data_IF_803101100928
#
_entry.id   IF_803101100928
#
_cell.length_a   1.000
_cell.length_b   1.000
_cell.length_c   1.000
_cell.angle_alpha   90.00
_cell.angle_beta   90.00
_cell.angle_gamma   90.00
#
_symmetry.space_group_name_H-M   'P 1'
#
loop_
_entity.id
_entity.type
_entity.pdbx_description
1 polymer ?
#
# COMPACT_ATOMS: atom_id res chain seq x y z
N UNK A 1 2.81 41.21 -37.71
CA UNK A 1 2.45 39.86 -37.79
C UNK A 1 3.79 39.18 -36.71
N UNK A 2 5.00 39.22 -37.53
CA UNK A 2 5.95 38.68 -36.25
C UNK A 2 5.88 39.22 -35.18
N UNK A 3 5.91 40.59 -34.85
CA UNK A 3 5.84 40.67 -33.16
C UNK A 3 4.50 40.52 -32.09
N UNK A 4 3.94 40.19 -32.75
CA UNK A 4 2.14 39.62 -32.42
C UNK A 4 2.59 38.18 -31.77
N UNK A 5 3.18 37.39 -33.20
CA UNK A 5 3.83 36.11 -33.16
C UNK A 5 4.24 35.75 -32.33
N UNK A 6 5.73 36.62 -32.01
CA UNK A 6 6.52 36.60 -31.25
C UNK A 6 6.16 36.61 -29.25
N UNK A 7 4.95 37.72 -29.33
CA UNK A 7 4.39 37.66 -28.16
C UNK A 7 3.37 36.83 -27.27
N UNK A 8 2.62 36.39 -28.73
CA UNK A 8 2.38 34.93 -28.29
C UNK A 8 2.61 33.77 -27.78
N UNK A 9 3.95 33.77 -28.72
CA UNK A 9 4.86 32.49 -27.95
C UNK A 9 5.44 32.80 -26.57
N UNK A 10 6.01 33.95 -26.12
CA UNK A 10 6.48 34.13 -25.19
C UNK A 10 5.25 34.12 -24.06
N UNK A 11 3.80 34.84 -24.06
CA UNK A 11 2.93 34.88 -23.36
C UNK A 11 2.22 33.62 -22.88
N UNK A 12 2.19 32.63 -24.29
CA UNK A 12 1.88 31.33 -24.04
C UNK A 12 3.64 30.25 -23.34
N UNK A 13 4.16 30.61 -23.47
CA UNK A 13 4.96 29.88 -22.97
C UNK A 13 5.38 29.82 -21.55
N UNK A 14 5.28 31.16 -20.60
CA UNK A 14 5.16 31.17 -19.29
C UNK A 14 3.99 30.29 -18.37
N UNK A 15 2.43 30.20 -19.18
CA UNK A 15 1.66 29.17 -18.30
C UNK A 15 2.09 28.03 -18.68
N UNK A 16 2.66 27.17 -19.62
CA UNK A 16 3.15 26.06 -19.86
C UNK A 16 4.78 25.44 -19.11
N UNK A 17 5.62 26.45 -18.52
CA UNK A 17 6.97 26.94 -17.62
C UNK A 17 6.06 26.46 -16.67
N UNK A 18 5.16 27.40 -16.09
CA UNK A 18 4.01 27.27 -14.99
C UNK A 18 4.15 26.21 -14.35
N UNK A 19 3.33 25.25 -15.30
CA UNK A 19 2.76 24.06 -15.27
C UNK A 19 3.38 22.84 -15.10
N UNK A 20 4.89 22.75 -15.93
CA UNK A 20 5.78 22.44 -15.75
C UNK A 20 6.24 22.02 -14.33
N UNK A 21 6.99 23.30 -14.12
CA UNK A 21 7.55 23.76 -12.68
C UNK A 21 6.55 23.09 -12.07
N UNK A 22 4.81 23.26 -11.80
CA UNK A 22 3.90 22.70 -10.68
C UNK A 22 3.82 21.07 -10.76
N UNK A 23 4.16 20.60 -12.38
CA UNK A 23 3.56 19.22 -12.21
C UNK A 23 5.40 18.69 -11.60
N UNK A 24 6.71 19.03 -11.92
CA UNK A 24 7.72 18.95 -11.34
C UNK A 24 7.49 19.20 -9.58
N UNK A 25 7.31 20.10 -9.38
CA UNK A 25 7.07 19.79 -7.94
C UNK A 25 6.12 19.41 -6.93
N UNK A 26 5.04 19.11 -7.69
CA UNK A 26 4.33 17.77 -7.04
C UNK A 26 4.71 16.55 -7.08
N UNK A 27 5.46 16.43 -8.26
CA UNK A 27 5.73 14.83 -8.25
C UNK A 27 7.05 14.72 -7.57
N UNK A 28 7.79 15.33 -7.13
CA UNK A 28 9.57 15.85 -6.58
C UNK A 28 8.63 15.75 -5.12
N UNK A 29 7.65 16.39 -4.18
CA UNK A 29 7.12 16.46 -3.21
C UNK A 29 6.04 14.99 -2.68
N UNK A 30 5.64 14.25 -3.57
CA UNK A 30 4.22 13.25 -3.51
C UNK A 30 5.22 12.10 -3.68
N UNK A 31 6.44 12.08 -4.37
CA UNK A 31 7.26 10.61 -4.56
C UNK A 31 8.51 10.67 -4.00
N UNK A 32 9.32 11.68 -3.72
CA UNK A 32 10.21 12.09 -2.91
C UNK A 32 11.00 12.65 -1.22
N UNK A 33 9.72 13.80 -1.18
CA UNK A 33 10.05 14.89 -0.20
C UNK A 33 9.22 14.05 0.94
N UNK A 34 7.63 13.96 0.31
CA UNK A 34 6.81 13.20 1.52
C UNK A 34 7.06 12.03 2.12
N UNK A 35 7.76 11.05 1.33
CA UNK A 35 7.79 9.73 2.02
C UNK A 35 9.14 9.94 2.90
N UNK A 36 10.38 10.56 2.50
CA UNK A 36 11.58 10.86 3.61
C UNK A 36 10.65 11.65 4.71
N UNK A 37 9.98 12.51 4.50
CA UNK A 37 9.48 13.15 5.59
C UNK A 37 9.04 12.10 7.04
N UNK A 38 8.22 11.30 6.51
CA UNK A 38 7.30 10.48 6.91
C UNK A 38 7.95 9.75 7.80
N UNK A 39 9.56 9.02 6.64
CA UNK A 39 10.23 7.96 7.59
C UNK A 39 11.51 8.69 8.65
N UNK A 40 11.90 10.09 8.62
CA UNK A 40 12.45 10.89 9.41
C UNK A 40 11.60 11.34 10.50
N UNK A 41 10.23 11.44 10.84
CA UNK A 41 9.38 11.26 11.29
C UNK A 41 9.14 10.42 12.64
N UNK A 42 9.21 9.21 11.58
CA UNK A 42 9.12 7.99 12.32
C UNK A 42 10.49 7.50 13.20
N UNK A 43 11.65 7.69 12.49
CA UNK A 43 12.83 7.49 12.96
C UNK A 43 13.35 8.55 14.51
N UNK A 44 12.82 9.43 14.33
CA UNK A 44 12.92 10.13 15.39
C UNK A 44 11.80 9.75 17.00
N UNK A 45 10.77 8.91 16.02
CA UNK A 45 10.05 8.15 17.10
C UNK A 45 11.12 6.78 17.66
N UNK A 46 12.07 6.80 17.00
CA UNK A 46 12.79 5.15 17.33
C UNK A 46 12.49 4.11 16.53
N UNK A 47 11.35 4.33 15.21
CA UNK A 47 10.89 3.38 14.06
C UNK A 47 11.80 3.82 13.41
N UNK A 48 12.71 2.65 13.39
CA UNK A 48 14.00 2.54 12.17
C UNK A 48 13.41 1.52 10.86
N UNK A 49 14.31 1.19 9.95
CA UNK A 49 14.21 0.30 9.06
C UNK A 49 14.93 0.36 7.93
N UNK A 50 14.38 -0.93 6.83
CA UNK A 50 15.59 -0.66 5.77
C UNK A 50 16.26 0.64 4.86
N UNK A 51 17.01 0.83 4.70
CA UNK A 51 17.70 2.10 4.21
C UNK A 51 16.62 1.86 2.31
N UNK A 52 15.67 2.60 1.68
CA UNK A 52 15.46 2.81 0.92
C UNK A 52 16.29 3.08 -0.56
N UNK A 53 15.86 2.83 -1.45
CA UNK A 53 16.35 3.11 -3.34
C UNK A 53 15.61 4.61 -3.66
N UNK A 54 16.32 5.45 -4.25
CA UNK A 54 15.43 6.35 -5.15
C UNK A 54 14.37 5.83 -5.78
N UNK A 55 13.19 6.39 -5.46
CA UNK A 55 11.89 6.21 -6.56
C UNK A 55 12.06 4.87 -6.14
N UNK A 56 12.53 3.65 -6.15
CA UNK A 56 12.08 2.16 -6.51
C UNK A 56 11.57 1.60 -4.42
N UNK A 57 12.04 2.78 -3.53
CA UNK A 57 12.20 2.04 -2.05
C UNK A 57 13.06 0.81 -2.10
N UNK A 58 11.98 0.15 -1.27
CA UNK A 58 12.85 -1.38 -0.86
C UNK A 58 12.08 -2.54 -2.31
N UNK A 59 11.58 -2.32 -3.26
CA UNK A 59 11.02 -3.40 -3.85
C UNK A 59 11.63 -4.05 -4.91
N UNK A 60 12.94 -3.83 -5.13
CA UNK A 60 13.70 -4.58 -5.52
C UNK A 60 14.36 -5.73 -4.27
N UNK A 61 14.74 -5.08 -2.91
CA UNK A 61 15.13 -6.05 -2.30
C UNK A 61 13.66 -7.07 -2.03
N UNK A 62 12.60 -6.54 -1.61
CA UNK A 62 11.64 -7.40 -1.33
C UNK A 62 11.79 -8.45 -2.23
N UNK A 63 11.63 -7.99 -3.67
CA UNK A 63 11.33 -8.93 -5.10
C UNK A 63 12.52 -10.32 -4.94
N UNK A 64 13.87 -9.59 -4.63
CA UNK A 64 14.75 -10.64 -4.81
C UNK A 64 14.60 -11.71 -3.25
N UNK A 65 14.76 -11.04 -2.31
CA UNK A 65 14.22 -11.97 -1.04
C UNK A 65 12.88 -12.85 -1.08
N UNK A 66 11.98 -12.62 -1.73
CA UNK A 66 10.86 -13.51 -2.25
C UNK A 66 11.58 -14.55 -3.26
N UNK A 67 11.84 -13.89 -4.22
CA UNK A 67 12.51 -14.99 -5.48
C UNK A 67 13.46 -16.41 -4.42
N UNK A 68 14.43 -15.48 -3.46
CA UNK A 68 15.02 -16.77 -3.29
C UNK A 68 14.19 -17.74 -1.70
N UNK A 69 13.34 -17.01 -1.25
CA UNK A 69 12.38 -17.91 -0.57
C UNK A 69 11.83 -18.79 -0.92
N UNK A 70 11.27 -18.01 -2.82
CA UNK A 70 10.74 -19.46 -3.68
C UNK A 70 11.18 -20.27 -4.05
N UNK A 71 12.36 -20.01 -4.89
CA UNK A 71 13.11 -20.79 -5.22
C UNK A 71 12.97 -22.35 -5.46
N UNK A 72 12.97 -22.77 -4.31
CA UNK A 72 12.82 -24.08 -4.41
C UNK A 72 11.66 -24.67 -3.78
N UNK A 73 11.10 -26.11 -4.13
CA UNK A 73 10.12 -26.89 -3.36
C UNK A 73 10.12 -26.66 -2.15
N UNK A 74 8.77 -26.41 -1.39
CA UNK A 74 8.44 -26.69 -0.22
C UNK A 74 8.63 -28.04 0.48
N UNK A 75 9.81 -28.39 1.28
CA UNK A 75 9.91 -29.54 1.69
C UNK A 75 9.13 -30.19 2.11
N UNK A 76 8.14 -29.54 2.95
CA UNK A 76 6.57 -30.34 3.16
C UNK A 76 5.55 -29.69 3.12
N UNK A 77 4.44 -29.82 3.45
CA UNK A 77 3.06 -28.94 3.69
C UNK A 77 2.97 -28.64 4.75
N UNK A 78 3.33 -27.65 5.12
CA UNK A 78 3.21 -26.82 6.51
C UNK A 78 2.29 -25.11 6.07
N UNK A 79 1.65 -24.81 7.37
CA UNK A 79 0.98 -24.01 7.33
C UNK A 79 1.87 -22.60 7.52
N UNK A 80 2.98 -23.07 7.63
CA UNK A 80 3.92 -21.77 8.08
C UNK A 80 5.03 -21.05 7.22
N UNK A 81 3.93 -20.68 5.95
CA UNK A 81 4.52 -20.10 5.15
C UNK A 81 4.87 -18.41 4.54
N UNK A 82 4.88 -18.28 6.18
CA UNK A 82 5.00 -16.84 6.27
C UNK A 82 6.66 -16.37 5.43
N UNK A 83 7.47 -16.83 5.74
CA UNK A 83 9.36 -17.10 5.59
C UNK A 83 9.09 -17.12 4.06
N UNK A 84 8.43 -18.11 3.46
CA UNK A 84 8.80 -17.84 2.19
C UNK A 84 7.53 -17.01 1.23
N UNK A 85 6.64 -16.36 1.44
CA UNK A 85 5.84 -15.48 1.08
C UNK A 85 6.20 -14.15 0.82
N UNK A 86 6.46 -14.03 2.69
CA UNK A 86 7.02 -12.74 3.08
C UNK A 86 8.46 -12.17 3.76
N UNK A 87 9.01 -13.13 2.92
CA UNK A 87 10.65 -13.33 3.55
C UNK A 87 11.27 -11.77 4.60
N UNK A 88 10.84 -11.19 3.69
CA UNK A 88 11.25 -9.19 4.12
C UNK A 88 10.93 -9.27 5.71
N UNK A 89 9.42 -9.60 5.62
CA UNK A 89 8.64 -9.64 7.13
C UNK A 89 9.38 -9.70 8.17
N UNK A 90 10.28 -11.56 7.65
CA UNK A 90 10.67 -12.18 9.01
C UNK A 90 11.74 -11.75 9.17
N UNK A 91 13.18 -10.67 7.92
CA UNK A 91 14.00 -10.61 8.20
C UNK A 91 14.07 -9.19 8.92
N UNK A 92 13.11 -8.45 8.56
CA UNK A 92 12.59 -6.74 8.94
C UNK A 92 12.44 -6.80 10.37
N UNK A 93 11.82 -7.80 11.05
CA UNK A 93 11.22 -8.32 12.09
C UNK A 93 12.24 -8.25 13.15
N UNK A 94 13.56 -9.57 12.47
CA UNK A 94 14.37 -9.94 13.39
C UNK A 94 15.45 -8.66 13.76
N UNK A 95 15.41 -7.85 12.31
CA UNK A 95 16.61 -6.61 12.56
C UNK A 95 16.36 -5.90 13.02
N UNK A 96 14.62 -5.03 12.84
CA UNK A 96 14.26 -3.55 12.98
C UNK A 96 13.48 -3.66 14.55
N UNK A 97 13.36 -5.01 14.82
CA UNK A 97 12.27 -5.47 16.23
C UNK A 97 10.53 -5.41 15.14
N UNK A 98 9.88 -5.15 16.41
CA UNK A 98 8.47 -5.38 15.93
C UNK A 98 7.65 -4.13 15.47
N UNK A 99 8.33 -3.40 15.41
CA UNK A 99 7.75 -2.10 14.38
C UNK A 99 8.49 -1.81 13.87
N UNK A 100 8.75 -1.30 12.05
CA UNK A 100 9.39 -0.95 11.21
C UNK A 100 8.99 -0.22 10.41
N UNK A 101 9.31 0.73 9.46
CA UNK A 101 9.32 1.17 8.37
C UNK A 101 9.73 0.64 7.44
N UNK A 102 9.42 1.14 5.83
CA UNK A 102 10.01 0.76 4.79
C UNK A 102 8.78 1.20 3.26
N UNK A 103 10.08 1.39 1.96
CA UNK A 103 9.53 2.64 0.91
C UNK A 103 8.88 0.78 0.24
N UNK A 104 7.69 1.12 -0.24
CA UNK A 104 6.58 -0.07 -1.43
C UNK A 104 7.06 1.03 -2.37
N UNK A 105 7.81 1.55 -3.40
CA UNK A 105 7.39 2.32 -4.08
C UNK A 105 8.14 4.04 -3.81
N UNK A 106 7.64 4.70 -3.46
CA UNK A 106 6.73 6.04 -3.06
C UNK A 106 5.92 5.89 -2.02
N UNK A 107 5.07 4.85 -1.60
CA UNK A 107 4.60 4.72 -0.42
C UNK A 107 4.76 3.86 0.76
N UNK A 108 5.52 4.92 2.04
CA UNK A 108 5.93 4.68 3.30
C UNK A 108 5.26 3.73 4.02
N UNK A 109 5.56 2.51 4.31
CA UNK A 109 4.77 1.02 4.93
C UNK A 109 5.20 1.09 6.89
N UNK A 110 4.73 1.36 7.30
CA UNK A 110 4.86 0.85 8.95
C UNK A 110 3.96 -0.49 8.98
N UNK A 111 4.89 -1.33 9.41
CA UNK A 111 4.64 -2.92 9.52
C UNK A 111 4.59 -2.98 10.83
N UNK A 112 3.51 -3.61 11.58
CA UNK A 112 3.49 -4.01 12.94
C UNK A 112 3.04 -5.35 13.40
N UNK A 113 3.87 -5.79 14.28
CA UNK A 113 4.29 -7.18 14.69
C UNK A 113 3.29 -7.60 16.16
N UNK A 114 3.24 -6.13 17.09
CA UNK A 114 3.01 -6.17 17.78
C UNK A 114 1.86 -6.42 18.15
N UNK A 115 1.29 -7.69 18.80
CA UNK A 115 0.02 -7.77 18.82
C UNK A 115 -1.12 -7.01 19.52
N UNK A 116 -0.47 -6.35 20.98
CA UNK A 116 -1.32 -5.63 21.69
C UNK A 116 -1.55 -3.68 20.77
N UNK A 117 -0.56 -3.20 19.90
CA UNK A 117 -0.54 -2.84 18.91
C UNK A 117 -1.81 -3.10 17.84
N UNK A 118 -1.17 -3.98 17.25
CA UNK A 118 -2.34 -4.32 15.78
C UNK A 118 -3.94 -4.70 16.18
N UNK A 119 -4.28 -4.91 17.94
CA UNK A 119 -5.44 -5.01 18.52
C UNK A 119 -6.11 -3.61 18.28
N UNK A 120 -5.19 -2.87 19.01
CA UNK A 120 -5.75 -1.24 18.94
C UNK A 120 -5.96 -0.79 17.68
N UNK A 121 -5.14 -1.06 16.83
CA UNK A 121 -5.18 -0.18 15.36
C UNK A 121 -6.49 -0.42 14.44
N UNK A 122 -6.84 -2.61 14.87
CA UNK A 122 -7.89 -3.07 14.31
C UNK A 122 -9.16 -2.64 15.03
N UNK A 123 -9.24 -1.91 16.26
CA UNK A 123 -10.28 -1.57 17.39
C UNK A 123 -11.16 -1.12 16.19
N UNK A 124 -12.38 -0.55 16.67
CA UNK A 124 -13.58 0.39 16.16
C UNK A 124 -12.79 2.02 16.05
N UNK A 125 -12.26 1.99 17.26
CA UNK A 125 -11.63 3.77 17.03
C UNK A 125 -11.08 3.81 16.12
N UNK A 126 -10.34 3.12 15.29
CA UNK A 126 -9.32 3.77 13.98
C UNK A 126 -9.94 3.02 12.77
N UNK A 127 -11.21 2.02 12.83
CA UNK A 127 -11.72 1.52 11.84
C UNK A 127 -11.94 2.90 10.77
N UNK A 128 -12.25 3.82 10.68
CA UNK A 128 -12.06 4.89 9.66
C UNK A 128 -11.02 4.92 9.31
N UNK A 129 -9.58 4.77 9.63
CA UNK A 129 -8.59 5.23 9.32
C UNK A 129 -7.89 4.06 8.91
N UNK A 130 -7.94 2.51 8.93
CA UNK A 130 -8.36 1.59 8.48
C UNK A 130 -8.80 1.40 6.54
N UNK A 131 -7.81 1.09 6.05
CA UNK A 131 -8.30 0.62 4.63
C UNK A 131 -6.99 0.61 3.56
N UNK A 132 -8.02 0.04 2.54
CA UNK A 132 -6.57 -0.02 1.34
C UNK A 132 -6.35 0.79 0.57
N UNK A 133 -4.68 0.99 0.69
CA UNK A 133 -4.09 1.66 0.24
C UNK A 133 -4.65 2.15 -1.28
N UNK A 134 -4.19 3.90 -1.57
CA UNK A 134 -4.32 4.17 -2.83
C UNK A 134 -3.59 3.46 -3.74
N UNK A 135 -2.74 3.10 -3.73
CA UNK A 135 -1.53 2.40 -4.72
C UNK A 135 -2.22 1.17 -4.68
N UNK A 136 -2.80 0.16 -4.00
CA UNK A 136 -3.73 -0.52 -3.71
C UNK A 136 -4.91 -0.84 -4.72
N UNK A 137 -5.64 -0.01 -4.44
CA UNK A 137 -6.53 0.28 -5.20
C UNK A 137 -6.40 0.94 -6.74
N UNK A 138 -5.46 1.74 -6.83
CA UNK A 138 -5.47 2.13 -8.39
C UNK A 138 -4.49 0.73 -9.64
N UNK A 139 -3.70 0.31 -8.08
CA UNK A 139 -3.00 -0.82 -9.08
C UNK A 139 -3.69 -2.04 -9.55
N UNK A 140 -4.93 -2.67 -8.87
CA UNK A 140 -5.78 -3.41 -8.97
C UNK A 140 -7.10 -3.19 -9.03
N UNK A 141 -7.22 -2.30 -9.78
CA UNK A 141 -8.85 -1.68 -10.48
C UNK A 141 -9.35 -1.79 -11.55
N UNK A 142 -8.44 -1.93 -12.83
CA UNK A 142 -8.57 -2.36 -13.81
C UNK A 142 -8.93 -3.99 -13.84
N UNK A 143 -8.54 -4.67 -12.94
CA UNK A 143 -8.58 -6.28 -12.52
C UNK A 143 -9.66 -6.74 -11.93
N UNK A 144 -9.89 -6.02 -10.62
CA UNK A 144 -10.81 -6.51 -9.39
C UNK A 144 -11.91 -5.12 -9.37
N UNK A 145 -11.46 -4.27 -10.15
CA UNK A 145 -12.87 -2.90 -10.11
C UNK A 145 -12.73 -2.31 -8.87
N UNK A 146 -13.89 -1.89 -8.14
CA UNK A 146 -13.92 -0.87 -6.84
C UNK A 146 -15.23 -1.37 -5.93
N UNK A 147 -15.14 -3.28 -6.35
CA UNK A 147 -15.93 -3.92 -4.92
C UNK A 147 -15.39 -4.12 -3.89
N UNK A 148 -16.02 -5.22 -3.21
CA UNK A 148 -15.94 -5.12 -1.70
C UNK A 148 -14.30 -4.91 -1.09
N UNK A 149 -13.44 -6.35 -1.98
CA UNK A 149 -12.19 -6.60 -1.79
C UNK A 149 -11.43 -4.59 -1.01
N UNK A 150 -11.64 -4.07 -2.81
CA UNK A 150 -10.62 -2.63 -2.51
C UNK A 150 -11.57 -1.53 -2.12
N UNK A 151 -12.96 -1.88 -1.80
CA UNK A 151 -13.67 -0.15 -1.19
C UNK A 151 -13.03 0.42 0.36
N UNK A 152 -13.20 1.40 0.72
CA UNK A 152 -13.02 1.89 1.68
C UNK A 152 -13.76 2.77 2.45
N UNK A 153 -14.11 3.20 3.65
CA UNK A 153 -14.84 3.87 4.44
C UNK A 153 -16.59 3.69 4.01
N UNK A 154 -17.28 4.26 3.83
CA UNK A 154 -18.82 3.97 3.66
C UNK A 154 -19.07 3.63 2.69
N UNK A 155 -18.36 3.41 1.38
CA UNK A 155 -18.53 2.52 0.21
C UNK A 155 -18.28 1.02 0.66
N UNK A 156 -16.99 0.81 1.49
CA UNK A 156 -17.22 -0.69 2.28
C UNK A 156 -18.32 -1.01 2.82
N UNK A 157 -18.79 0.56 3.85
CA UNK A 157 -19.62 -0.02 4.76
C UNK A 157 -20.84 -0.97 3.94
N UNK A 158 -21.52 -0.04 3.16
CA UNK A 158 -22.11 -0.48 2.27
C UNK A 158 -22.08 -1.66 1.36
N UNK A 159 -21.32 -1.80 0.58
CA UNK A 159 -21.34 -3.08 0.17
C UNK A 159 -20.86 -4.53 0.78
N UNK A 160 -20.74 -3.80 2.29
CA UNK A 160 -20.44 -5.20 2.91
C UNK A 160 -21.82 -5.42 3.56
N UNK A 161 -22.38 -4.75 3.87
CA UNK A 161 -24.12 -4.82 4.75
C UNK A 161 -25.06 -5.44 3.72
N UNK A 162 -24.97 -5.54 1.87
CA UNK A 162 -25.77 -5.73 0.94
C UNK A 162 -25.01 -7.34 0.92
N UNK A 163 -23.51 -7.49 1.49
CA UNK A 163 -23.25 -8.98 1.13
C UNK A 163 -23.52 -9.86 2.58
N UNK A 164 -23.21 -9.49 3.49
CA UNK A 164 -23.59 -10.29 4.48
C UNK A 164 -24.84 -11.08 4.46
N UNK A 165 -25.85 -10.69 4.62
CA UNK A 165 -27.53 -12.22 3.89
C UNK A 165 -26.75 -13.30 3.64
N UNK A 166 -25.73 -13.42 3.02
CA UNK A 166 -25.87 -14.61 2.20
C UNK A 166 -24.65 -15.69 2.90
N UNK A 167 -23.61 -14.92 3.81
CA UNK A 167 -23.31 -16.00 4.77
C UNK A 167 -23.10 -16.23 6.16
N UNK A 168 -24.70 -16.12 6.12
CA UNK A 168 -25.64 -15.73 7.73
C UNK A 168 -25.54 -17.49 7.51
N UNK A 169 -25.83 -18.00 8.97
CA UNK A 169 -25.73 -19.66 9.50
C UNK A 169 -26.98 -20.29 8.39
N UNK A 170 -27.84 -19.34 8.43
CA UNK A 170 -29.39 -20.18 8.27
C UNK A 170 -29.27 -20.53 6.70
N UNK A 171 -28.49 -19.35 5.81
CA UNK A 171 -28.52 -19.54 3.85
C UNK A 171 -27.03 -20.91 3.94
N UNK A 172 -26.07 -20.91 4.75
CA UNK A 172 -25.19 -21.81 4.41
C UNK A 172 -25.92 -23.19 4.90
N UNK A 173 -26.55 -23.30 6.03
CA UNK A 173 -27.50 -24.78 6.29
C UNK A 173 -28.06 -24.70 4.71
N UNK A 174 -28.90 -24.30 4.42
CA UNK A 174 -29.82 -24.63 3.52
C UNK A 174 -29.08 -24.93 1.86
N UNK A 175 -27.87 -24.32 1.73
CA UNK A 175 -26.97 -25.12 0.86
C UNK A 175 -26.29 -26.50 1.08
N UNK A 176 -26.17 -26.60 2.39
CA UNK A 176 -26.13 -28.24 2.53
C UNK A 176 -27.09 -28.92 2.49
N UNK A 177 -28.28 -29.01 2.65
CA UNK A 177 -29.14 -29.62 2.67
C UNK A 177 -29.92 -30.01 0.70
N UNK A 178 -29.54 -28.61 0.39
CA UNK A 178 -30.42 -28.69 -1.21
C UNK A 178 -29.14 -29.48 -2.06
N UNK A 179 -27.54 -29.81 -1.71
CA UNK A 179 -26.94 -31.09 -2.55
C UNK A 179 -27.37 -32.05 -2.10
N UNK A 180 -28.16 -32.77 -1.16
CA UNK A 180 -28.63 -34.24 -0.88
C UNK A 180 -29.19 -34.65 -1.82
#
# INVERSE_FOLDING_TARGET
MAVLVSLMVIAASSPLVALLLRAAWVTLSCYWLTPMRIRRAMAAQGVRGPPPRPLVGNLREVSALVARATADDMPSLSHDIVGRLMPHYVLWSGTYGKLFVYLYGSEPRLCLTDTALIKEFLSSKYAHATGKSWLQRQGTKHFIGGGLLMANGARWSHQRHVVAPAFMADKLKARDEGNK
#
